data_IF_278615188510
#
_entry.id   IF_278615188510
#
_cell.length_a   1.000
_cell.length_b   1.000
_cell.length_c   1.000
_cell.angle_alpha   90.00
_cell.angle_beta   90.00
_cell.angle_gamma   90.00
#
_symmetry.space_group_name_H-M   'P 1'
#
loop_
_entity.id
_entity.type
_entity.pdbx_description
1 polymer ?
#
# COMPACT_ATOMS: atom_id res chain seq x y z
N UNK A 1 26.31 -9.03 -18.09
CA UNK A 1 25.45 -8.58 -19.01
C UNK A 1 25.27 -7.32 -17.62
N UNK A 2 25.17 -6.49 -18.21
CA UNK A 2 24.95 -4.88 -16.99
C UNK A 2 23.39 -5.39 -16.19
N UNK A 3 23.92 -4.46 -14.82
CA UNK A 3 22.50 -4.73 -14.07
C UNK A 3 21.31 -3.90 -14.71
N UNK A 4 19.85 -4.12 -14.85
CA UNK A 4 18.67 -3.41 -15.34
C UNK A 4 18.79 -2.09 -14.70
N UNK A 5 18.46 -1.11 -14.87
CA UNK A 5 18.10 0.13 -14.38
C UNK A 5 17.09 0.84 -14.76
N UNK A 6 16.50 1.02 -13.71
CA UNK A 6 15.13 1.26 -13.50
C UNK A 6 14.98 2.87 -12.82
N UNK A 7 14.15 3.83 -13.97
CA UNK A 7 14.40 5.01 -13.14
C UNK A 7 12.78 5.43 -12.47
N UNK A 8 12.39 5.13 -10.90
CA UNK A 8 11.08 5.17 -10.94
C UNK A 8 10.73 6.74 -10.02
N UNK A 9 9.64 7.07 -10.59
CA UNK A 9 8.50 8.09 -9.78
C UNK A 9 8.09 7.86 -8.86
N UNK A 10 8.14 7.96 -7.94
CA UNK A 10 7.71 7.58 -6.29
C UNK A 10 6.69 8.61 -6.01
N UNK A 11 5.50 8.44 -5.61
CA UNK A 11 4.36 9.02 -5.16
C UNK A 11 5.06 9.84 -3.88
N UNK A 12 5.86 9.31 -3.06
CA UNK A 12 6.84 10.24 -2.26
C UNK A 12 7.65 8.25 -1.28
N UNK A 13 9.20 8.94 -0.52
CA UNK A 13 9.84 8.33 -0.13
C UNK A 13 10.13 8.78 1.09
N UNK A 14 10.00 9.85 1.18
CA UNK A 14 9.86 10.16 2.87
C UNK A 14 8.76 9.72 4.02
N UNK A 15 9.44 9.11 4.53
CA UNK A 15 8.37 8.28 5.72
C UNK A 15 7.97 9.25 6.95
N UNK A 16 8.52 10.40 7.10
CA UNK A 16 8.04 11.85 8.02
C UNK A 16 7.11 12.62 6.93
N UNK A 17 6.76 12.10 5.99
CA UNK A 17 5.29 12.98 4.91
C UNK A 17 4.45 12.51 5.24
N UNK A 18 3.20 13.14 6.01
CA UNK A 18 2.21 13.55 6.55
C UNK A 18 0.88 12.58 5.39
N UNK A 19 1.35 12.45 4.27
CA UNK A 19 0.83 11.92 3.20
C UNK A 19 1.18 11.35 1.87
N UNK A 20 2.34 10.67 2.52
CA UNK A 20 3.29 9.98 1.52
C UNK A 20 3.65 8.79 1.72
N UNK A 21 4.74 8.34 2.05
CA UNK A 21 5.47 7.23 1.72
C UNK A 21 4.69 6.34 2.47
N UNK A 22 4.31 4.96 1.87
CA UNK A 22 4.32 4.06 2.88
C UNK A 22 5.23 3.04 3.02
N UNK A 23 5.42 2.31 4.42
CA UNK A 23 6.70 1.45 4.44
C UNK A 23 6.91 0.36 3.19
N UNK A 24 5.63 -0.11 2.92
CA UNK A 24 5.57 -0.99 1.96
C UNK A 24 5.99 -0.95 0.63
N UNK A 25 6.24 0.84 0.47
CA UNK A 25 7.02 1.40 -1.20
C UNK A 25 8.40 1.10 -0.51
N UNK A 26 9.08 1.26 0.14
CA UNK A 26 10.20 1.07 0.91
C UNK A 26 10.99 -0.25 0.36
N UNK A 27 9.84 -0.68 1.09
CA UNK A 27 10.28 -3.07 0.96
C UNK A 27 10.32 -3.03 -0.78
N UNK A 28 9.07 -2.56 -1.64
CA UNK A 28 9.82 -3.27 -2.79
C UNK A 28 10.54 -2.34 -3.16
N UNK A 29 11.30 -1.13 -2.82
CA UNK A 29 12.50 -0.95 -3.81
C UNK A 29 13.59 -1.57 -3.36
N UNK A 30 13.64 -1.92 -1.41
CA UNK A 30 14.74 -2.97 -1.47
C UNK A 30 15.00 -4.19 -1.91
N UNK A 31 13.56 -4.75 -2.27
CA UNK A 31 13.92 -6.09 -3.40
C UNK A 31 14.02 -6.02 -4.81
N UNK A 32 14.01 -4.49 -4.87
CA UNK A 32 14.66 -4.72 -6.42
C UNK A 32 15.55 -4.38 -6.56
N UNK A 33 16.64 -4.00 -5.37
CA UNK A 33 17.75 -3.10 -5.01
C UNK A 33 18.46 -4.98 -5.35
N UNK A 34 18.14 -6.06 -4.23
CA UNK A 34 18.16 -7.14 -3.84
C UNK A 34 18.74 -8.36 -5.11
N UNK A 35 17.39 -8.08 -6.20
CA UNK A 35 17.89 -8.68 -7.54
C UNK A 35 18.76 -8.09 -8.17
N UNK A 36 19.58 -7.00 -7.76
CA UNK A 36 20.55 -6.51 -8.46
C UNK A 36 19.71 -5.11 -9.72
N UNK A 37 18.82 -4.42 -9.31
CA UNK A 37 18.90 -3.56 -10.12
C UNK A 37 19.21 -1.84 -9.65
N UNK A 38 19.73 -1.11 -10.73
CA UNK A 38 20.22 0.06 -10.66
C UNK A 38 19.25 0.78 -10.55
N UNK A 39 18.31 1.08 -9.13
CA UNK A 39 17.65 1.95 -8.53
C UNK A 39 17.90 3.38 -9.03
N UNK A 40 17.26 4.22 -9.65
CA UNK A 40 17.13 5.96 -9.51
C UNK A 40 15.73 6.05 -8.95
N UNK A 41 15.49 7.12 -7.82
CA UNK A 41 14.26 7.20 -7.68
C UNK A 41 13.94 9.17 -7.26
N UNK A 42 13.20 9.49 -7.86
CA UNK A 42 12.67 10.74 -7.91
C UNK A 42 11.59 11.05 -7.40
N UNK A 43 11.06 11.86 -6.03
CA UNK A 43 10.13 11.38 -5.29
C UNK A 43 8.94 12.45 -5.88
N UNK A 44 7.82 12.50 -6.14
CA UNK A 44 6.81 13.45 -6.63
C UNK A 44 5.98 14.42 -5.63
N UNK A 45 5.54 13.96 -4.11
CA UNK A 45 6.27 14.71 -3.02
C UNK A 45 7.38 14.39 -1.76
N UNK A 46 7.35 15.62 -1.33
CA UNK A 46 8.30 15.72 -0.33
C UNK A 46 9.90 15.63 -0.85
N UNK A 47 10.87 15.19 0.40
CA UNK A 47 11.96 15.49 0.07
C UNK A 47 12.82 14.38 -0.54
N UNK A 48 13.37 15.12 -1.40
CA UNK A 48 14.36 13.62 -1.75
C UNK A 48 15.17 12.66 -0.36
N UNK A 49 15.03 11.48 -0.10
CA UNK A 49 15.80 10.77 0.79
C UNK A 49 17.07 10.09 0.08
N UNK A 50 18.13 9.71 0.43
CA UNK A 50 19.44 8.96 0.13
C UNK A 50 19.01 7.54 1.10
N UNK A 51 19.99 6.62 0.13
CA UNK A 51 19.18 5.56 0.70
C UNK A 51 20.50 4.63 0.28
N UNK A 52 21.17 3.30 0.75
CA UNK A 52 21.57 2.17 0.08
C UNK A 52 21.10 1.33 -0.82
N UNK A 53 19.89 1.57 -0.93
CA UNK A 53 19.42 0.81 -1.84
C UNK A 53 18.64 1.52 -3.29
N UNK A 54 18.88 2.91 -3.45
CA UNK A 54 18.83 3.23 -4.50
C UNK A 54 19.29 5.04 -4.53
N UNK A 55 19.71 5.61 -5.80
CA UNK A 55 19.97 6.67 -6.16
C UNK A 55 19.45 7.93 -6.09
N UNK A 56 19.15 8.69 -5.27
CA UNK A 56 18.34 9.69 -5.11
C UNK A 56 18.67 10.74 -6.24
N UNK A 57 16.98 11.10 -6.88
CA UNK A 57 17.33 12.21 -7.72
C UNK A 57 16.46 12.82 -7.14
N UNK A 58 16.27 14.78 -7.17
CA UNK A 58 15.36 15.72 -7.04
C UNK A 58 13.69 15.86 -7.34
N UNK A 59 13.42 16.42 -6.58
CA UNK A 59 11.76 16.51 -6.56
C UNK A 59 11.78 17.75 -7.33
N UNK A 60 11.49 18.35 -8.89
CA UNK A 60 11.93 19.43 -9.02
C UNK A 60 10.32 20.55 -8.93
N UNK A 61 9.60 19.87 -7.94
CA UNK A 61 8.58 20.46 -7.91
C UNK A 61 8.25 21.00 -6.65
N UNK A 62 9.16 20.55 -5.34
CA UNK A 62 9.17 20.46 -4.09
C UNK A 62 8.76 21.51 -3.44
N UNK A 63 9.44 22.29 -3.81
CA UNK A 63 8.46 24.19 -2.98
C UNK A 63 7.25 24.24 -3.06
N UNK A 64 6.95 23.99 -4.02
CA UNK A 64 5.10 24.23 -4.83
C UNK A 64 4.56 23.28 -4.13
N UNK A 65 4.80 22.34 -4.22
CA UNK A 65 4.12 21.09 -2.90
C UNK A 65 3.75 21.12 -1.82
N UNK A 66 5.15 21.62 -1.27
CA UNK A 66 5.14 21.89 0.12
C UNK A 66 4.26 22.93 0.33
N UNK A 67 4.32 23.99 -0.40
CA UNK A 67 3.61 25.33 -0.03
C UNK A 67 1.66 25.10 -0.77
N UNK A 68 1.63 24.17 -1.67
CA UNK A 68 0.23 23.71 -1.67
C UNK A 68 -0.31 23.07 -0.29
N UNK A 69 0.97 21.98 0.15
CA UNK A 69 0.04 20.94 1.10
C UNK A 69 -0.04 22.33 2.20
N UNK A 70 1.06 23.12 2.89
CA UNK A 70 0.80 24.30 3.90
C UNK A 70 -0.51 24.95 3.74
N UNK A 71 -1.47 25.36 2.09
CA UNK A 71 -2.49 25.90 2.38
C UNK A 71 -3.33 24.40 2.25
N UNK A 72 -3.69 23.18 2.20
CA UNK A 72 -4.60 22.39 2.28
C UNK A 72 -5.00 22.12 3.39
N UNK A 73 -3.30 22.66 4.38
CA UNK A 73 -3.61 21.93 6.25
C UNK A 73 -4.49 23.42 6.36
N UNK A 74 -4.44 24.54 6.05
CA UNK A 74 -4.90 25.33 6.91
C UNK A 74 -6.16 25.58 6.42
N UNK A 75 -6.47 25.17 4.98
CA UNK A 75 -8.12 24.84 4.90
C UNK A 75 -9.29 24.03 5.63
N UNK A 76 -8.15 22.48 5.74
CA UNK A 76 -8.41 21.75 6.27
C UNK A 76 -8.67 22.18 7.70
N UNK A 77 -8.15 22.85 8.74
CA UNK A 77 -8.10 22.99 9.69
C UNK A 77 -9.68 24.55 9.95
N UNK A 78 -9.46 25.12 9.03
CA UNK A 78 -10.94 26.02 8.80
C UNK A 78 -12.32 25.27 8.34
N UNK A 79 -12.11 24.47 7.60
CA UNK A 79 -13.38 23.40 7.07
C UNK A 79 -13.89 22.46 8.80
N UNK A 80 -12.88 22.01 9.75
CA UNK A 80 -13.38 21.53 10.50
C UNK A 80 -13.58 19.91 10.19
N UNK A 81 -14.30 19.16 10.82
CA UNK A 81 -14.96 17.94 10.74
C UNK A 81 -15.47 17.29 9.13
N UNK A 82 -16.04 18.46 8.63
CA UNK A 82 -17.09 18.47 7.42
C UNK A 82 -15.95 17.58 6.53
N UNK A 83 -14.97 17.96 6.36
CA UNK A 83 -13.96 17.12 5.77
C UNK A 83 -14.36 15.21 5.49
N UNK A 84 -14.50 14.71 6.45
CA UNK A 84 -14.50 13.39 6.95
C UNK A 84 -15.86 13.15 7.00
N UNK A 85 -17.24 13.84 7.36
CA UNK A 85 -18.09 13.54 7.05
C UNK A 85 -18.92 13.16 5.05
N UNK A 86 -17.98 12.51 3.89
CA UNK A 86 -18.50 12.56 3.16
C UNK A 86 -18.91 11.05 3.16
N UNK A 87 -19.56 10.51 3.48
CA UNK A 87 -20.41 9.70 3.44
C UNK A 87 -20.88 9.03 2.05
N UNK A 88 -20.38 8.11 1.14
CA UNK A 88 -21.23 7.29 0.21
C UNK A 88 -21.96 8.18 -1.26
N UNK A 89 -21.32 9.04 -1.57
CA UNK A 89 -21.86 9.71 -2.67
C UNK A 89 -20.58 9.63 -3.54
N UNK A 90 -20.48 9.72 -4.80
CA UNK A 90 -19.58 9.87 -5.64
C UNK A 90 -19.38 11.22 -5.70
N UNK A 91 -17.97 11.71 -5.44
CA UNK A 91 -17.62 13.03 -5.01
C UNK A 91 -17.69 13.67 -6.99
N UNK A 92 -19.13 14.42 -7.20
CA UNK A 92 -18.92 15.63 -7.95
C UNK A 92 -17.38 16.15 -7.43
N UNK A 93 -16.69 16.57 -8.31
CA UNK A 93 -15.91 17.49 -8.95
C UNK A 93 -15.43 18.99 -8.57
N UNK A 94 -15.14 19.47 -6.94
CA UNK A 94 -15.05 20.56 -7.10
C UNK A 94 -14.90 21.70 -7.53
N UNK A 95 -14.98 22.70 -7.92
CA UNK A 95 -14.50 24.13 -8.46
C UNK A 95 -12.99 24.22 -8.39
N UNK A 96 -12.67 23.84 -7.18
CA UNK A 96 -11.19 23.82 -6.13
C UNK A 96 -10.25 22.63 -6.58
N UNK A 97 -11.03 21.45 -7.32
CA UNK A 97 -10.48 20.60 -7.49
C UNK A 97 -9.60 20.86 -9.17
N UNK A 98 -11.43 21.11 -9.97
CA UNK A 98 -10.69 21.82 -11.27
C UNK A 98 -9.74 22.71 -11.31
N UNK A 99 -9.72 23.38 -10.63
CA UNK A 99 -8.72 24.57 -10.44
C UNK A 99 -7.37 24.08 -10.51
N UNK A 100 -7.08 23.66 -9.26
CA UNK A 100 -6.17 22.47 -8.90
C UNK A 100 -5.50 21.67 -9.95
N UNK A 101 -6.64 21.15 -10.66
CA UNK A 101 -5.97 20.47 -11.95
C UNK A 101 -5.03 21.03 -12.80
N UNK A 102 -6.12 22.07 -13.14
CA UNK A 102 -5.41 23.04 -14.35
C UNK A 102 -4.30 23.73 -14.10
N UNK A 103 -3.99 24.11 -12.66
CA UNK A 103 -2.87 24.72 -12.51
C UNK A 103 -1.41 23.82 -12.29
N UNK A 104 -2.15 22.22 -11.94
CA UNK A 104 -0.84 21.48 -12.12
C UNK A 104 -0.28 20.95 -13.45
N UNK A 105 -1.98 20.86 -14.12
CA UNK A 105 -1.35 21.07 -15.49
C UNK A 105 -0.51 21.98 -16.59
N UNK A 106 -0.92 23.15 -15.92
CA UNK A 106 -0.19 24.24 -16.64
C UNK A 106 1.39 24.37 -16.46
N UNK A 107 1.75 24.57 -14.57
CA UNK A 107 2.75 24.36 -13.80
C UNK A 107 3.60 23.27 -13.65
N UNK A 108 3.18 22.24 -12.79
CA UNK A 108 4.09 21.01 -12.59
C UNK A 108 4.55 20.22 -13.56
N UNK A 109 3.34 19.89 -14.45
CA UNK A 109 3.44 18.98 -15.31
C UNK A 109 4.27 19.16 -16.23
N UNK A 110 4.96 20.47 -17.17
CA UNK A 110 5.79 20.62 -18.19
C UNK A 110 7.20 20.49 -17.23
N UNK A 111 7.23 20.99 -15.87
CA UNK A 111 8.52 20.75 -14.97
C UNK A 111 8.76 19.49 -14.73
N UNK A 112 7.88 18.61 -14.52
CA UNK A 112 8.31 16.76 -14.82
C UNK A 112 8.68 16.58 -15.91
N UNK A 113 7.75 16.65 -16.93
CA UNK A 113 8.25 16.69 -18.27
C UNK A 113 9.88 16.82 -18.72
N UNK A 114 10.56 18.04 -18.53
CA UNK A 114 11.79 18.21 -18.36
C UNK A 114 12.75 17.57 -17.88
N UNK A 115 12.18 17.73 -16.44
CA UNK A 115 12.92 16.69 -15.15
C UNK A 115 13.10 15.01 -16.05
N UNK A 116 11.87 14.80 -16.14
CA UNK A 116 12.10 13.21 -16.66
C UNK A 116 13.17 13.27 -17.78
N UNK A 117 12.70 13.69 -18.65
CA UNK A 117 13.62 14.33 -20.27
C UNK A 117 15.41 13.95 -19.90
N UNK A 118 15.51 14.92 -19.18
CA UNK A 118 17.03 15.16 -18.60
C UNK A 118 17.70 14.01 -17.59
N UNK A 119 16.58 13.24 -16.96
CA UNK A 119 17.26 11.95 -16.21
C UNK A 119 17.37 11.00 -16.89
N UNK A 120 16.50 10.73 -18.45
CA UNK A 120 16.20 9.41 -19.20
C UNK A 120 17.60 10.02 -20.04
N UNK A 121 18.03 10.85 -20.60
CA UNK A 121 19.16 11.47 -21.05
C UNK A 121 20.31 11.07 -20.20
N UNK A 122 20.36 11.52 -19.12
CA UNK A 122 21.74 10.85 -18.39
C UNK A 122 21.61 9.62 -17.62
N UNK A 123 20.97 9.35 -16.90
CA UNK A 123 20.56 7.54 -16.42
C UNK A 123 20.35 6.74 -17.43
N UNK A 124 19.92 6.61 -18.83
CA UNK A 124 19.70 6.06 -19.63
C UNK A 124 18.94 4.33 -19.05
N UNK A 125 18.09 4.80 -18.72
CA UNK A 125 17.02 3.48 -18.10
C UNK A 125 16.53 2.52 -18.70
N UNK A 126 16.84 1.39 -18.78
CA UNK A 126 15.74 0.37 -19.31
C UNK A 126 14.62 0.38 -19.11
N UNK A 127 13.45 1.11 -18.29
CA UNK A 127 12.22 1.49 -18.17
C UNK A 127 12.08 2.50 -17.07
N UNK A 128 10.71 3.09 -17.22
CA UNK A 128 10.26 4.32 -16.24
C UNK A 128 9.27 3.49 -15.72
N UNK A 129 9.05 3.54 -14.30
CA UNK A 129 8.55 3.01 -13.47
C UNK A 129 7.40 4.78 -12.86
N UNK A 130 6.29 4.40 -12.80
CA UNK A 130 5.79 5.82 -12.55
C UNK A 130 4.67 4.72 -11.28
N UNK A 131 4.93 5.34 -10.17
CA UNK A 131 4.35 4.16 -8.78
C UNK A 131 3.45 5.31 -8.11
N UNK A 132 2.29 5.11 -8.20
CA UNK A 132 0.97 5.51 -7.24
C UNK A 132 1.21 7.11 -7.52
N UNK A 133 1.27 8.00 -8.46
CA UNK A 133 1.60 9.32 -8.33
C UNK A 133 0.03 9.21 -9.17
N UNK A 134 -0.49 10.34 -8.71
CA UNK A 134 -2.04 10.92 -9.48
C UNK A 134 -1.57 10.72 -11.35
N UNK A 135 -1.95 9.85 -11.71
CA UNK A 135 -2.10 9.44 -12.94
C UNK A 135 -2.49 10.21 -13.89
N UNK A 136 -3.41 11.34 -13.77
CA UNK A 136 -3.54 12.46 -14.58
C UNK A 136 -2.70 13.97 -14.34
N UNK A 137 -1.71 13.70 -13.37
CA UNK A 137 -0.76 15.08 -13.22
C UNK A 137 0.54 14.45 -14.38
N UNK A 138 1.08 13.15 -15.25
CA UNK A 138 1.35 12.86 -15.92
C UNK A 138 1.09 12.69 -17.23
N UNK A 139 0.10 13.58 -17.47
CA UNK A 139 -1.07 13.17 -18.57
C UNK A 139 0.08 14.15 -19.64
N UNK A 140 1.01 12.79 -21.11
CA UNK A 140 1.31 13.74 -22.45
C UNK A 140 3.19 13.52 -21.94
N UNK A 141 2.93 13.17 -20.56
CA UNK A 141 4.46 12.95 -20.41
C UNK A 141 5.34 11.24 -21.11
N UNK A 142 4.37 10.10 -20.52
CA UNK A 142 4.44 8.88 -20.73
C UNK A 142 4.94 8.55 -22.76
N UNK A 143 3.81 9.42 -23.27
CA UNK A 143 3.94 9.51 -24.67
C UNK A 143 5.28 9.93 -25.18
N UNK A 144 5.69 11.71 -24.46
CA UNK A 144 6.54 11.96 -25.11
C UNK A 144 7.70 10.93 -24.74
N UNK A 145 8.54 10.81 -23.30
CA UNK A 145 9.31 9.94 -23.03
C UNK A 145 9.48 8.56 -24.32
N UNK A 146 8.11 7.83 -24.26
CA UNK A 146 8.26 6.66 -25.55
C UNK A 146 8.57 6.80 -27.16
N UNK A 147 7.92 8.21 -27.01
CA UNK A 147 8.40 8.58 -28.86
C UNK A 147 10.32 9.05 -29.14
N UNK A 148 10.60 10.18 -27.51
CA UNK A 148 11.55 10.63 -27.75
C UNK A 148 12.85 9.29 -28.01
N UNK A 149 12.73 8.49 -27.08
CA UNK A 149 13.76 7.90 -25.88
C UNK A 149 13.54 6.35 -26.26
N UNK A 150 12.45 5.79 -26.83
CA UNK A 150 12.03 4.11 -26.92
C UNK A 150 11.63 3.47 -25.98
N UNK A 151 11.86 3.81 -24.60
CA UNK A 151 11.96 3.32 -23.23
C UNK A 151 10.40 3.14 -22.93
N UNK A 152 10.04 2.11 -22.40
CA UNK A 152 8.80 2.03 -21.78
C UNK A 152 8.55 2.15 -20.65
N UNK A 153 7.09 3.27 -20.41
CA UNK A 153 6.65 3.88 -19.35
C UNK A 153 5.72 3.19 -18.82
N UNK A 154 5.56 2.52 -17.68
CA UNK A 154 4.82 1.75 -16.98
C UNK A 154 4.34 2.19 -15.70
N UNK A 155 3.29 2.10 -15.18
CA UNK A 155 2.33 2.73 -14.34
C UNK A 155 2.06 1.61 -13.11
N UNK A 156 1.84 2.19 -12.01
CA UNK A 156 1.66 1.15 -10.91
C UNK A 156 0.90 1.63 -9.66
N UNK A 157 -0.42 1.58 -10.04
CA UNK A 157 -1.22 1.57 -9.21
C UNK A 157 -1.61 0.73 -7.69
N UNK A 158 -1.07 1.22 -6.63
CA UNK A 158 -0.97 0.50 -5.58
C UNK A 158 -2.39 0.42 -4.37
N UNK A 159 -3.06 1.37 -4.95
CA UNK A 159 -4.40 1.17 -3.96
C UNK A 159 -5.32 0.95 -4.38
N UNK A 160 -5.50 0.16 -5.70
CA UNK A 160 -6.96 -0.33 -6.27
C UNK A 160 -7.68 -1.47 -5.69
N UNK A 161 -8.78 -1.24 -4.96
CA UNK A 161 -9.88 -0.58 -5.84
C UNK A 161 -10.00 1.12 -5.67
N UNK A 162 -9.61 1.62 -4.54
CA UNK A 162 -9.82 2.96 -3.72
C UNK A 162 -9.12 3.80 -4.96
N UNK A 163 -8.62 3.59 -5.39
CA UNK A 163 -8.05 4.57 -6.78
C UNK A 163 -8.76 5.14 -7.75
N UNK A 164 -9.93 3.67 -8.03
CA UNK A 164 -10.88 3.99 -9.25
C UNK A 164 -11.80 4.94 -9.18
N UNK A 165 -12.58 5.16 -9.89
CA UNK A 165 -13.14 6.42 -9.65
C UNK A 165 -14.34 6.08 -9.00
N UNK A 166 -15.25 4.55 -8.97
CA UNK A 166 -16.15 4.38 -8.19
C UNK A 166 -15.87 4.91 -6.46
N UNK A 167 -14.28 4.83 -6.39
CA UNK A 167 -14.35 4.37 -4.56
C UNK A 167 -13.26 6.00 -4.63
N UNK A 168 -12.34 6.32 -6.30
CA UNK A 168 -11.53 7.95 -6.39
C UNK A 168 -12.58 8.81 -5.36
N UNK A 169 -11.42 9.38 -4.37
CA UNK A 169 -12.02 10.96 -3.20
C UNK A 169 -13.13 10.18 -2.10
N UNK A 170 -13.18 9.03 -2.36
CA UNK A 170 -13.81 8.61 -0.74
C UNK A 170 -13.01 9.29 0.54
N UNK A 171 -11.39 8.06 0.19
CA UNK A 171 -10.44 8.60 1.30
C UNK A 171 -9.69 10.63 1.58
N UNK A 172 -9.64 10.45 0.31
CA UNK A 172 -8.23 11.30 0.10
C UNK A 172 -9.70 12.59 -0.18
N UNK A 173 -10.35 12.98 -1.02
CA UNK A 173 -11.18 13.47 -1.57
C UNK A 173 -10.85 14.03 -2.71
N UNK A 174 -10.17 12.74 -3.55
CA UNK A 174 -8.93 13.54 -5.10
C UNK A 174 -9.56 11.74 -5.90
N UNK A 175 -9.64 12.12 -7.04
CA UNK A 175 -9.74 11.18 -8.40
C UNK A 175 -9.24 10.93 -8.84
N UNK A 176 -7.94 10.32 -8.57
CA UNK A 176 -6.28 9.92 -9.29
C UNK A 176 -6.64 9.92 -10.44
N UNK A 177 -7.72 9.27 -11.73
CA UNK A 177 -8.00 9.21 -12.46
C UNK A 177 -8.76 9.79 -13.69
N UNK A 178 -9.15 11.01 -12.81
CA UNK A 178 -10.33 11.71 -13.50
C UNK A 178 -9.27 12.62 -13.99
N UNK A 179 -9.93 13.14 -15.63
CA UNK A 179 -8.68 13.60 -16.10
C UNK A 179 -7.27 12.96 -17.18
N UNK A 180 -7.47 11.28 -16.37
CA UNK A 180 -6.29 10.72 -16.96
C UNK A 180 -6.31 10.42 -18.00
N UNK A 181 -5.10 9.48 -18.92
CA UNK A 181 -5.50 8.81 -19.72
C UNK A 181 -4.49 7.70 -20.06
N UNK A 182 -5.04 6.49 -19.53
CA UNK A 182 -3.83 4.96 -19.28
C UNK A 182 -3.42 4.71 -20.55
N UNK A 183 -4.03 4.88 -21.44
CA UNK A 183 -3.31 4.59 -22.70
C UNK A 183 -1.90 4.89 -23.04
N UNK A 184 -1.72 6.17 -22.65
CA UNK A 184 -0.05 6.68 -22.45
C UNK A 184 0.79 5.65 -21.89
N UNK A 185 0.19 4.56 -21.57
CA UNK A 185 1.60 3.73 -20.46
C UNK A 185 0.99 2.42 -21.29
N UNK A 186 2.94 1.99 -21.59
CA UNK A 186 2.72 0.60 -21.93
C UNK A 186 2.13 -0.46 -21.36
N UNK A 187 2.18 -0.87 -20.11
CA UNK A 187 1.75 -1.06 -18.98
C UNK A 187 1.04 -0.48 -17.72
N UNK A 188 -0.18 -0.71 -17.20
CA UNK A 188 -0.85 -0.70 -15.57
C UNK A 188 -0.53 -1.71 -14.56
N UNK A 189 0.68 -1.68 -13.80
CA UNK A 189 0.13 -2.75 -12.62
C UNK A 189 -0.93 -2.40 -11.60
N UNK A 190 -1.76 -3.24 -11.22
CA UNK A 190 -2.42 -3.32 -9.99
C UNK A 190 -2.08 -3.72 -9.22
N UNK A 191 -2.59 -3.85 -7.80
CA UNK A 191 -2.42 -4.65 -6.64
C UNK A 191 -3.44 -5.45 -6.54
N UNK A 192 -4.13 -5.23 -7.20
CA UNK A 192 -5.63 -5.93 -7.48
C UNK A 192 -5.88 -6.83 -8.67
N UNK A 193 -6.38 -7.95 -8.57
CA UNK A 193 -6.39 -8.62 -9.88
C UNK A 193 -8.03 -9.09 -10.29
N UNK A 194 -8.97 -8.26 -9.53
CA UNK A 194 -10.39 -7.52 -9.64
C UNK A 194 -10.74 -6.40 -10.21
N UNK A 195 -9.51 -5.71 -10.11
CA UNK A 195 -9.38 -4.32 -10.62
C UNK A 195 -8.84 -4.20 -12.48
N UNK A 196 -8.44 -5.15 -12.54
CA UNK A 196 -7.74 -5.59 -14.11
C UNK A 196 -8.79 -4.77 -15.26
N UNK A 197 -10.00 -5.46 -15.02
CA UNK A 197 -10.64 -5.54 -16.24
C UNK A 197 -11.54 -3.79 -16.33
N UNK A 198 -11.60 -3.10 -15.27
CA UNK A 198 -11.69 -1.65 -14.92
C UNK A 198 -10.55 -0.81 -15.30
N UNK A 199 -9.71 -1.34 -15.39
CA UNK A 199 -8.08 -0.57 -16.05
C UNK A 199 -8.17 -0.53 -16.94
N UNK A 200 -8.45 -1.40 -18.06
CA UNK A 200 -8.70 -1.89 -19.50
C UNK A 200 -10.01 -1.02 -19.57
N UNK A 201 -11.04 -0.93 -19.24
CA UNK A 201 -11.92 -0.04 -19.57
C UNK A 201 -12.19 1.48 -19.53
N UNK A 202 -11.10 2.00 -18.59
CA UNK A 202 -10.63 3.11 -18.46
C UNK A 202 -9.03 3.60 -19.24
N UNK A 203 -9.42 2.65 -20.63
CA UNK A 203 -8.06 2.90 -21.11
C UNK A 203 -6.62 2.51 -21.33
N UNK A 204 -6.51 1.63 -20.38
CA UNK A 204 -5.20 0.86 -20.48
C UNK A 204 -5.05 0.20 -20.97
N UNK A 205 -3.80 -0.21 -21.99
CA UNK A 205 -3.67 -1.06 -22.93
C UNK A 205 -3.37 -2.40 -22.55
N UNK A 206 -2.82 -2.50 -21.71
CA UNK A 206 -2.44 -4.00 -21.01
C UNK A 206 -2.50 -3.48 -19.50
N UNK A 207 -3.03 -4.58 -18.63
CA UNK A 207 -2.83 -4.23 -17.17
C UNK A 207 -2.57 -5.74 -16.73
N UNK A 208 -1.88 -5.92 -15.55
CA UNK A 208 -1.04 -6.64 -14.93
C UNK A 208 -1.27 -7.19 -13.43
N UNK A 209 -1.27 -7.97 -12.66
CA UNK A 209 -1.31 -7.65 -11.56
C UNK A 209 0.02 -8.08 -10.82
N UNK A 210 0.34 -6.90 -9.78
CA UNK A 210 1.43 -7.20 -8.93
C UNK A 210 0.83 -6.89 -7.71
N UNK A 211 1.09 -8.51 -6.62
CA UNK A 211 0.32 -8.04 -5.26
C UNK A 211 1.66 -7.27 -4.34
N UNK A 212 0.82 -6.66 -3.57
CA UNK A 212 1.75 -6.80 -2.68
C UNK A 212 2.25 -7.58 -1.59
N UNK A 213 3.59 -7.97 -0.88
CA UNK A 213 4.32 -8.23 -0.28
C UNK A 213 4.86 -7.90 1.29
N UNK A 214 5.57 -8.99 2.07
CA UNK A 214 6.76 -8.87 2.86
C UNK A 214 8.33 -8.69 2.77
N UNK A 215 8.68 -8.00 3.10
CA UNK A 215 10.06 -7.75 3.47
C UNK A 215 10.57 -8.48 4.99
N UNK A 216 11.04 -9.93 4.46
CA UNK A 216 11.36 -10.85 5.49
C UNK A 216 12.34 -10.49 6.66
N UNK A 217 13.81 -9.64 6.34
CA UNK A 217 14.51 -9.09 7.07
C UNK A 217 13.55 -8.13 7.65
N UNK A 218 13.05 -6.97 7.46
CA UNK A 218 12.10 -6.28 8.18
C UNK A 218 10.92 -6.74 9.17
N UNK A 219 10.37 -7.62 8.00
CA UNK A 219 8.93 -8.24 9.43
C UNK A 219 9.52 -9.64 9.90
N UNK A 220 10.87 -9.61 9.96
CA UNK A 220 11.11 -11.52 10.72
C UNK A 220 10.59 -11.48 12.45
N UNK A 221 10.23 -12.74 12.69
CA UNK A 221 9.77 -12.89 14.34
C UNK A 221 11.16 -12.23 14.72
N UNK A 222 10.51 -11.58 15.66
CA UNK A 222 11.16 -11.20 16.88
C UNK A 222 10.99 -11.98 18.41
N UNK A 223 12.20 -12.28 18.81
CA UNK A 223 11.89 -12.92 20.86
C UNK A 223 11.64 -11.94 21.71
N UNK A 224 10.22 -11.95 21.95
CA UNK A 224 9.78 -10.82 22.84
C UNK A 224 8.69 -11.78 23.41
N UNK A 225 8.48 -11.04 25.01
CA UNK A 225 7.20 -12.20 25.56
C UNK A 225 6.14 -11.70 25.61
N UNK A 226 5.13 -12.07 25.37
CA UNK A 226 3.46 -11.76 24.57
C UNK A 226 2.91 -10.64 25.70
N UNK A 227 2.93 -9.53 25.43
CA UNK A 227 2.55 -8.38 26.01
C UNK A 227 0.68 -8.20 25.90
N UNK A 228 0.47 -8.66 24.66
CA UNK A 228 -1.63 -8.98 24.64
C UNK A 228 -1.94 -9.87 23.47
N UNK A 229 -3.23 -10.45 24.15
CA UNK A 229 -3.72 -11.95 23.26
C UNK A 229 -4.25 -11.30 21.85
N UNK A 230 -4.70 -10.21 21.70
CA UNK A 230 -5.51 -10.02 20.92
C UNK A 230 -4.81 -8.32 20.05
N UNK A 231 -4.45 -7.99 19.10
CA UNK A 231 -3.64 -7.05 18.37
C UNK A 231 -3.89 -6.81 17.44
N UNK A 232 -4.59 -5.46 16.87
CA UNK A 232 -4.38 -4.72 15.77
C UNK A 232 -3.81 -3.78 15.45
N UNK A 233 -3.28 -3.22 14.27
CA UNK A 233 -2.27 -1.68 14.11
C UNK A 233 -2.89 -1.82 12.38
N UNK A 234 -3.48 -0.35 12.65
CA UNK A 234 -3.57 0.49 11.30
C UNK A 234 -5.05 1.61 11.45
N UNK A 235 -5.51 2.22 11.02
CA UNK A 235 -6.90 3.11 11.08
C UNK A 235 -8.06 2.27 11.23
N UNK A 236 -8.89 2.69 12.09
CA UNK A 236 -10.28 2.66 12.54
C UNK A 236 -11.33 3.30 11.60
N UNK A 237 -11.14 3.58 10.01
CA UNK A 237 -11.82 4.85 9.08
C UNK A 237 -12.78 4.05 8.77
N UNK A 238 -13.75 4.39 8.41
CA UNK A 238 -15.32 4.02 7.89
C UNK A 238 -15.54 2.96 7.36
N UNK A 239 -14.41 2.33 6.36
CA UNK A 239 -14.40 1.26 5.96
C UNK A 239 -14.17 -0.08 6.60
N UNK A 240 -13.61 0.08 7.77
CA UNK A 240 -13.06 -0.91 9.14
C UNK A 240 -14.47 -1.00 10.19
N UNK A 241 -15.15 0.17 10.04
CA UNK A 241 -15.91 0.10 11.11
C UNK A 241 -17.25 -1.16 11.87
N UNK A 242 -17.41 -1.69 10.72
CA UNK A 242 -18.03 -2.80 11.19
C UNK A 242 -17.75 -3.90 11.51
N UNK A 243 -16.39 -4.33 10.90
CA UNK A 243 -15.74 -5.21 11.10
C UNK A 243 -14.30 -4.92 12.54
N UNK A 244 -14.56 -3.63 12.81
CA UNK A 244 -13.85 -3.29 14.22
C UNK A 244 -14.94 -3.05 15.47
N UNK A 245 -16.26 -3.70 15.34
CA UNK A 245 -17.74 -3.74 16.05
C UNK A 245 -17.16 -5.26 16.26
N UNK A 246 -17.42 -6.13 14.87
CA UNK A 246 -17.65 -7.78 14.76
C UNK A 246 -16.14 -8.27 15.50
N UNK A 247 -14.76 -7.70 15.19
CA UNK A 247 -13.32 -8.55 15.56
C UNK A 247 -12.88 -8.00 16.95
N UNK A 248 -13.16 -6.49 17.32
CA UNK A 248 -12.70 -6.24 18.79
C UNK A 248 -13.93 -6.07 19.65
N UNK A 249 -15.02 -5.06 19.14
CA UNK A 249 -15.86 -4.01 20.22
C UNK A 249 -16.48 -4.93 21.19
N UNK A 250 -16.88 -5.95 20.44
CA UNK A 250 -17.86 -6.86 20.70
C UNK A 250 -17.24 -8.08 21.56
N UNK A 251 -16.33 -8.51 20.65
CA UNK A 251 -15.43 -9.49 21.33
C UNK A 251 -14.74 -9.08 22.82
N UNK A 252 -14.10 -7.84 23.06
CA UNK A 252 -13.37 -7.53 24.45
C UNK A 252 -14.63 -7.73 25.22
N UNK A 253 -15.63 -7.38 24.98
CA UNK A 253 -16.72 -7.77 26.34
C UNK A 253 -16.88 -8.83 26.40
N UNK A 254 -17.26 -9.58 25.86
CA UNK A 254 -17.84 -11.28 25.49
C UNK A 254 -16.85 -12.08 26.12
N UNK A 255 -15.33 -11.81 25.65
CA UNK A 255 -14.02 -12.41 25.74
C UNK A 255 -13.18 -11.63 26.98
N UNK A 256 -13.49 -11.41 28.42
CA UNK A 256 -13.08 -9.95 29.25
C UNK A 256 -11.96 -10.58 29.97
N UNK A 257 -11.90 -11.68 29.54
CA UNK A 257 -10.40 -12.52 30.01
C UNK A 257 -9.49 -12.29 28.98
N UNK A 258 -9.41 -11.88 28.16
CA UNK A 258 -8.45 -11.49 26.73
C UNK A 258 -8.11 -10.17 27.48
N UNK A 259 -7.06 -9.51 26.41
CA UNK A 259 -6.66 -8.35 26.76
C UNK A 259 -6.29 -8.13 24.98
N UNK A 260 -6.57 -7.02 24.42
CA UNK A 260 -7.44 -6.70 23.26
C UNK A 260 -6.50 -5.18 23.09
N UNK A 261 -5.26 -5.12 22.52
CA UNK A 261 -4.86 -3.86 21.92
C UNK A 261 -4.60 -3.03 20.39
N UNK A 262 -4.81 -1.88 20.64
CA UNK A 262 -5.11 -1.19 19.22
C UNK A 262 -3.91 -0.09 19.41
N UNK A 263 -3.02 -0.65 18.19
CA UNK A 263 -2.26 0.37 17.89
C UNK A 263 -2.40 1.05 16.59
N UNK A 264 -2.34 2.42 16.39
CA UNK A 264 -2.70 3.49 14.82
C UNK A 264 -3.90 4.57 15.20
N UNK A 265 -4.10 4.90 14.25
CA UNK A 265 -5.02 6.02 14.37
C UNK A 265 -6.56 6.37 14.21
N UNK A 266 -7.67 6.96 14.37
CA UNK A 266 -8.76 7.04 13.89
C UNK A 266 -9.92 6.27 14.26
N UNK A 267 -9.42 5.23 15.29
CA UNK A 267 -10.67 4.81 15.89
C UNK A 267 -11.80 5.40 16.09
N UNK A 268 -12.91 5.67 15.78
CA UNK A 268 -13.69 6.39 15.71
C UNK A 268 -15.20 5.15 15.74
N UNK A 269 -15.35 5.24 17.04
CA UNK A 269 -16.65 4.01 17.35
C UNK A 269 -16.46 3.18 18.46
N UNK A 270 -17.20 2.21 18.49
CA UNK A 270 -17.10 1.27 19.82
C UNK A 270 -15.72 0.15 19.58
N UNK A 271 -15.38 0.66 20.40
CA UNK A 271 -13.42 -0.63 20.49
C UNK A 271 -14.25 -1.59 21.71
N UNK A 272 -15.12 -1.51 22.44
CA UNK A 272 -15.29 -1.83 23.51
C UNK A 272 -14.72 -1.78 24.96
N UNK A 273 -13.59 -3.33 24.86
CA UNK A 273 -12.85 -3.12 26.54
C UNK A 273 -10.98 -2.71 25.52
N UNK A 274 -10.68 -2.83 24.31
CA UNK A 274 -9.62 -2.64 23.84
C UNK A 274 -8.92 -1.53 24.40
N UNK A 275 -7.77 -1.34 24.88
CA UNK A 275 -6.61 -0.59 24.73
C UNK A 275 -5.66 -0.05 23.69
N UNK A 276 -5.89 1.34 23.72
CA UNK A 276 -5.32 2.18 22.57
C UNK A 276 -3.93 2.72 23.02
N UNK A 277 -3.23 2.16 22.07
CA UNK A 277 -1.48 2.81 22.03
C UNK A 277 -1.30 3.58 21.10
N UNK A 278 -2.57 4.21 20.80
CA UNK A 278 -1.97 5.43 19.51
C UNK A 278 -0.92 4.88 18.30
N UNK A 279 -0.50 5.72 17.90
CA UNK A 279 0.42 5.81 16.80
C UNK A 279 2.04 4.75 17.10
N UNK A 280 2.32 3.80 15.74
CA UNK A 280 3.32 3.42 16.52
C UNK A 280 4.43 3.00 15.27
N UNK A 281 5.77 3.90 15.35
CA UNK A 281 6.10 3.97 14.76
C UNK A 281 7.29 2.55 13.97
N UNK A 282 7.23 3.07 12.86
CA UNK A 282 7.36 1.48 11.56
C UNK A 282 8.45 0.73 12.45
N UNK A 283 9.31 1.05 12.82
CA UNK A 283 10.46 0.42 13.13
C UNK A 283 10.23 -0.46 14.50
N UNK A 284 9.27 -0.17 15.05
CA UNK A 284 8.72 -1.09 16.17
C UNK A 284 7.86 -1.40 16.32
N UNK A 285 6.78 -1.51 14.94
CA UNK A 285 5.92 -2.53 14.47
C UNK A 285 6.05 -3.97 14.23
N UNK A 286 7.17 -4.55 13.96
CA UNK A 286 7.28 -5.75 13.60
C UNK A 286 7.52 -6.37 15.46
N UNK A 287 8.20 -5.83 16.07
CA UNK A 287 7.96 -6.31 17.54
C UNK A 287 6.47 -6.25 18.00
N UNK A 288 5.85 -5.20 17.94
CA UNK A 288 4.38 -5.06 18.47
C UNK A 288 3.42 -6.42 17.90
N UNK A 289 3.59 -6.88 16.89
CA UNK A 289 3.64 -7.39 16.45
C UNK A 289 3.65 -9.41 16.86
N UNK A 290 5.09 -9.16 16.76
CA UNK A 290 5.64 -10.37 17.84
C UNK A 290 5.06 -10.55 19.25
N UNK A 291 4.92 -9.50 19.89
CA UNK A 291 4.60 -9.44 21.31
C UNK A 291 2.93 -9.67 21.42
N UNK A 292 2.49 -9.70 20.44
CA UNK A 292 0.91 -10.19 20.44
C UNK A 292 0.66 -12.17 20.62
N UNK A 293 -0.13 -12.53 20.56
CA UNK A 293 -0.62 -13.85 20.73
C UNK A 293 -1.80 -14.31 19.61
N UNK A 294 -2.40 -12.89 18.82
CA UNK A 294 -2.91 -12.97 18.34
C UNK A 294 -3.34 -11.91 17.38
N UNK A 295 -2.58 -11.67 15.77
CA UNK A 295 -3.02 -10.44 14.88
C UNK A 295 -3.86 -10.11 14.11
N UNK A 296 -4.77 -9.06 14.64
CA UNK A 296 -5.82 -9.31 12.98
C UNK A 296 -5.31 -8.57 12.00
N UNK A 297 -5.82 -8.94 10.52
CA UNK A 297 -5.85 -8.38 9.59
C UNK A 297 -7.38 -8.23 9.66
N UNK A 298 -8.02 -7.00 9.70
CA UNK A 298 -8.86 -6.19 9.24
C UNK A 298 -8.77 -5.29 7.75
N UNK A 299 -8.74 -5.90 6.60
CA UNK A 299 -8.98 -5.22 5.19
C UNK A 299 -10.21 -4.85 4.89
N UNK A 300 -9.80 -3.62 4.92
CA UNK A 300 -10.79 -2.52 3.93
C UNK A 300 -12.13 -2.97 3.10
N UNK A 301 -13.49 -2.55 3.42
CA UNK A 301 -14.54 -2.62 2.58
C UNK A 301 -14.07 -2.99 1.00
N UNK A 302 -13.65 -1.74 0.61
CA UNK A 302 -13.57 -1.53 -1.03
C UNK A 302 -11.95 -3.33 -1.40
N UNK A 303 -11.31 -3.39 -0.65
CA UNK A 303 -10.09 -4.32 -0.94
C UNK A 303 -11.36 -5.57 -0.30
N UNK A 304 -11.62 -5.53 0.25
CA UNK A 304 -12.43 -7.11 1.26
C UNK A 304 -13.49 -7.88 -0.02
N UNK A 305 -14.20 -6.91 -0.66
CA UNK A 305 -15.18 -7.09 -1.67
C UNK A 305 -14.96 -7.11 -3.30
N UNK A 306 -13.55 -6.69 -3.65
CA UNK A 306 -12.50 -6.81 -4.81
C UNK A 306 -12.21 -8.23 -5.31
N UNK A 307 -12.11 -9.07 -5.69
CA UNK A 307 -11.44 -10.31 -5.80
C UNK A 307 -10.01 -10.17 -5.95
N UNK A 308 -9.20 -10.60 -4.70
CA UNK A 308 -7.68 -11.03 -5.36
C UNK A 308 -7.25 -8.74 -4.93
N UNK A 309 -7.56 -8.29 -4.08
CA UNK A 309 -7.18 -7.21 -4.01
C UNK A 309 -6.30 -7.03 -2.77
N UNK A 310 -5.00 -7.27 -3.07
CA UNK A 310 -4.01 -7.39 -2.18
C UNK A 310 -3.50 -6.07 -1.10
N UNK A 311 -3.66 -6.30 0.13
CA UNK A 311 -2.76 -5.17 0.86
C UNK A 311 -1.70 -5.84 1.35
N UNK A 312 -0.95 -4.77 2.04
CA UNK A 312 0.68 -5.49 2.81
C UNK A 312 0.62 -6.02 4.10
N UNK A 313 -0.19 -5.71 5.01
CA UNK A 313 -0.72 -6.08 6.18
C UNK A 313 -0.77 -7.43 6.25
N UNK A 314 -1.35 -8.31 5.53
CA UNK A 314 -1.56 -10.19 5.86
C UNK A 314 0.03 -10.61 6.06
N UNK A 315 0.36 -10.36 4.28
CA UNK A 315 1.91 -10.77 4.27
C UNK A 315 2.92 -9.84 5.71
N UNK A 316 2.91 -9.00 5.91
CA UNK A 316 3.53 -8.54 6.61
C UNK A 316 3.35 -9.21 8.15
N UNK A 317 2.05 -9.59 8.53
CA UNK A 317 2.08 -10.38 10.00
C UNK A 317 2.36 -11.64 9.72
N UNK A 318 2.35 -12.26 8.59
CA UNK A 318 2.75 -14.04 8.00
C UNK A 318 4.02 -14.13 7.99
N UNK A 319 4.95 -12.85 7.54
CA UNK A 319 6.38 -12.71 7.35
C UNK A 319 6.85 -13.18 8.95
N UNK A 320 5.92 -12.22 9.82
CA UNK A 320 6.68 -12.26 11.64
C UNK A 320 6.46 -13.38 12.14
N UNK A 321 5.71 -14.47 11.60
CA UNK A 321 4.67 -15.59 12.28
C UNK A 321 4.20 -15.51 13.24
N UNK A 322 3.44 -14.47 13.02
CA UNK A 322 1.95 -14.16 13.45
C UNK A 322 0.60 -15.11 13.24
N UNK A 323 0.03 -15.63 14.25
CA UNK A 323 -1.09 -16.40 14.45
C UNK A 323 -2.27 -15.17 13.85
N UNK A 324 -2.97 -15.83 12.63
CA UNK A 324 -3.35 -14.16 11.81
C UNK A 324 -4.92 -14.56 12.04
N UNK A 325 -6.12 -13.88 12.40
CA UNK A 325 -7.41 -14.01 12.25
C UNK A 325 -8.02 -12.54 11.57
N UNK A 326 -8.54 -13.18 10.18
CA UNK A 326 -9.05 -11.99 9.51
C UNK A 326 -10.40 -12.16 9.02
N UNK A 327 -10.97 -10.78 8.96
CA UNK A 327 -12.18 -10.66 8.48
C UNK A 327 -12.56 -11.22 6.81
N UNK A 328 -13.46 -12.02 6.08
CA UNK A 328 -13.71 -12.11 4.74
C UNK A 328 -13.11 -11.02 3.67
N UNK A 329 -12.18 -11.50 2.79
CA UNK A 329 -11.32 -11.12 1.79
C UNK A 329 -11.70 -12.10 0.57
N UNK A 330 -12.45 -11.63 0.18
CA UNK A 330 -12.65 -12.38 -1.74
C UNK A 330 -10.97 -12.40 -2.34
N UNK A 331 -10.62 -13.73 -2.47
CA UNK A 331 -9.59 -13.98 -3.63
C UNK A 331 -8.30 -14.13 -2.40
N UNK A 332 -8.87 -14.15 -1.07
CA UNK A 332 -7.22 -14.45 0.04
C UNK A 332 -6.92 -15.60 0.08
N UNK A 333 -7.57 -16.64 -0.92
CA UNK A 333 -6.93 -18.50 -1.34
C UNK A 333 -5.73 -17.86 -2.35
N UNK A 334 -5.57 -16.82 -2.75
CA UNK A 334 -4.41 -16.59 -3.92
C UNK A 334 -2.87 -16.97 -3.33
N UNK A 335 -3.19 -16.45 -1.92
CA UNK A 335 -2.34 -15.92 -0.96
C UNK A 335 -2.04 -16.99 0.19
N UNK A 336 -3.22 -17.33 0.52
CA UNK A 336 -3.34 -18.32 1.66
C UNK A 336 -4.02 -19.00 1.73
N UNK A 337 -3.98 -20.37 2.10
CA UNK A 337 -4.82 -21.35 2.62
C UNK A 337 -5.53 -20.96 3.96
N UNK A 338 -6.87 -20.65 4.26
CA UNK A 338 -7.92 -20.26 5.07
C UNK A 338 -8.07 -21.64 5.70
N UNK A 339 -8.11 -21.71 7.22
CA UNK A 339 -8.20 -22.60 8.13
C UNK A 339 -6.89 -23.49 8.60
N UNK A 340 -5.82 -22.90 7.59
CA UNK A 340 -4.43 -23.41 7.82
C UNK A 340 -2.97 -22.57 8.09
N UNK A 341 -3.30 -21.55 7.73
CA UNK A 341 -2.58 -20.49 7.64
C UNK A 341 -3.09 -19.10 7.83
N UNK A 342 -3.87 -19.06 8.34
CA UNK A 342 -5.17 -18.41 8.83
C UNK A 342 -6.47 -18.51 9.30
N UNK A 343 -6.97 -17.28 10.02
CA UNK A 343 -8.16 -17.93 10.25
C UNK A 343 -9.31 -16.54 9.89
N UNK A 344 -10.31 -16.92 8.88
CA UNK A 344 -11.49 -16.22 8.34
C UNK A 344 -12.48 -16.41 9.81
N UNK A 345 -13.02 -15.28 9.96
CA UNK A 345 -14.22 -15.08 10.59
C UNK A 345 -15.31 -14.01 10.19
N UNK A 346 -16.64 -14.33 10.29
CA UNK A 346 -17.55 -13.83 9.88
C UNK A 346 -18.53 -13.20 10.88
N UNK A 347 -18.54 -13.74 11.89
CA UNK A 347 -19.26 -13.20 13.30
C UNK A 347 -18.56 -12.79 14.12
N UNK A 348 -18.49 -12.30 15.51
CA UNK A 348 -18.14 -11.53 16.84
C UNK A 348 -18.18 -12.95 17.04
N UNK A 349 -19.37 -14.21 17.34
CA UNK A 349 -19.31 -14.99 17.88
C UNK A 349 -18.05 -16.01 17.34
N UNK A 350 -17.96 -16.21 16.56
CA UNK A 350 -16.54 -17.10 15.60
C UNK A 350 -15.32 -16.27 15.56
N UNK A 351 -15.14 -14.88 15.91
CA UNK A 351 -14.01 -14.07 16.44
C UNK A 351 -13.62 -14.47 17.61
N UNK A 352 -14.64 -14.78 18.80
CA UNK A 352 -14.23 -14.82 20.25
C UNK A 352 -14.11 -16.39 20.41
N UNK A 353 -14.39 -17.46 19.79
CA UNK A 353 -14.45 -19.19 19.93
C UNK A 353 -12.92 -18.96 19.07
N UNK A 354 -12.19 -18.33 18.40
CA UNK A 354 -11.13 -18.63 17.40
C UNK A 354 -9.62 -17.76 18.64
N UNK A 355 -10.28 -16.97 18.87
CA UNK A 355 -9.46 -15.78 20.00
C UNK A 355 -9.34 -17.60 21.40
N UNK A 356 -10.18 -17.59 22.01
CA UNK A 356 -10.16 -18.94 22.48
C UNK A 356 -9.08 -19.94 22.52
N UNK A 357 -9.83 -20.48 21.17
CA UNK A 357 -9.05 -21.31 20.98
C UNK A 357 -7.33 -21.29 20.94
N UNK A 358 -7.17 -20.16 20.05
CA UNK A 358 -5.59 -19.74 19.95
C UNK A 358 -4.74 -19.93 21.29
N UNK A 359 -5.52 -18.58 22.05
CA UNK A 359 -4.48 -18.90 23.08
C UNK A 359 -4.81 -19.76 24.59
N UNK A 360 -5.57 -20.82 23.84
CA UNK A 360 -5.81 -21.88 24.70
C UNK A 360 -4.57 -22.78 24.10
N UNK A 361 -4.42 -22.86 23.10
CA UNK A 361 -3.51 -23.75 22.10
C UNK A 361 -2.22 -23.38 21.72
N UNK A 362 -1.40 -22.67 22.61
CA UNK A 362 -0.18 -21.76 21.72
C UNK A 362 0.39 -22.26 20.54
N UNK A 363 0.75 -23.77 20.69
CA UNK A 363 1.36 -24.56 19.96
C UNK A 363 0.23 -24.59 18.19
N UNK A 364 -0.85 -24.77 18.11
CA UNK A 364 -1.60 -24.09 17.40
C UNK A 364 -1.48 -23.13 16.63
N UNK A 365 -1.40 -21.84 17.88
CA UNK A 365 -1.02 -20.81 17.03
C UNK A 365 0.20 -20.25 16.45
N UNK A 366 1.01 -20.77 16.94
CA UNK A 366 2.52 -21.19 16.59
C UNK A 366 2.49 -21.54 15.03
N UNK A 367 2.24 -22.57 15.16
CA UNK A 367 1.95 -24.16 13.57
C UNK A 367 1.10 -22.95 12.30
N UNK A 368 -0.11 -22.36 13.07
CA UNK A 368 -0.58 -21.22 12.18
C UNK A 368 0.25 -20.42 11.59
N UNK A 369 1.43 -19.95 12.66
CA UNK A 369 1.89 -18.20 12.53
C UNK A 369 3.05 -18.87 10.97
N UNK A 370 3.43 -20.47 11.27
CA UNK A 370 4.79 -20.85 11.10
C UNK A 370 4.54 -20.90 9.69
N UNK A 371 3.63 -21.96 8.87
CA UNK A 371 2.95 -21.95 7.77
C UNK A 371 2.41 -21.00 7.07
N UNK A 372 1.95 -20.13 7.59
CA UNK A 372 1.85 -18.24 7.10
C UNK A 372 3.13 -17.81 6.31
N UNK A 373 4.03 -18.07 7.42
CA UNK A 373 5.55 -17.34 7.01
C UNK A 373 6.35 -17.93 6.19
N UNK A 374 6.32 -19.72 6.44
CA UNK A 374 6.90 -20.22 5.17
C UNK A 374 5.62 -19.96 3.74
N UNK A 375 4.83 -20.25 3.86
CA UNK A 375 4.04 -19.34 2.31
C UNK A 375 4.41 -18.16 2.23
N UNK A 376 4.64 -17.08 2.62
CA UNK A 376 5.26 -15.92 2.34
C UNK A 376 6.65 -15.59 1.50
N UNK A 377 7.89 -16.65 2.68
CA UNK A 377 9.18 -16.85 2.28
C UNK A 377 9.41 -17.29 1.05
N UNK A 378 8.47 -18.21 1.01
CA UNK A 378 8.75 -18.74 -0.54
C UNK A 378 8.36 -18.66 -1.71
N UNK A 379 7.07 -17.54 -1.56
CA UNK A 379 5.77 -16.97 -2.64
C UNK A 379 5.61 -15.47 -2.37
N UNK A 380 6.08 -15.04 -1.33
CA UNK A 380 5.34 -13.23 -1.82
C UNK A 380 6.15 -12.40 -0.99
N UNK A 381 7.45 -12.71 -0.52
CA UNK A 381 8.27 -11.28 -0.59
C UNK A 381 8.35 -10.35 -1.88
N UNK A 382 8.91 -9.08 -1.19
CA UNK A 382 9.53 -7.81 -2.44
C UNK A 382 10.59 -8.57 -3.41
N UNK A 383 11.03 -9.50 -3.02
CA UNK A 383 12.05 -9.83 -4.12
C UNK A 383 11.43 -10.81 -5.21
N UNK A 384 10.39 -11.36 -4.86
CA UNK A 384 9.37 -12.19 -5.80
C UNK A 384 8.68 -11.52 -6.76
N UNK A 385 8.01 -10.37 -5.67
CA UNK A 385 7.55 -9.25 -6.68
C UNK A 385 8.33 -8.20 -7.32
N UNK A 386 9.92 -8.46 -7.27
CA UNK A 386 10.95 -7.48 -8.25
C UNK A 386 11.01 -8.08 -9.22
N UNK A 387 11.33 -9.48 -8.95
CA UNK A 387 11.34 -10.40 -9.99
C UNK A 387 10.12 -10.46 -11.22
N UNK A 388 8.82 -11.00 -10.73
CA UNK A 388 8.13 -10.63 -11.42
C UNK A 388 8.11 -9.46 -12.17
N UNK A 389 8.30 -8.40 -11.93
CA UNK A 389 8.06 -6.98 -12.43
C UNK A 389 8.97 -6.64 -13.66
N UNK A 390 10.43 -7.23 -13.11
CA UNK A 390 11.44 -7.48 -14.18
C UNK A 390 11.11 -8.58 -15.55
N UNK A 391 10.65 -9.57 -15.12
CA UNK A 391 10.07 -10.45 -16.09
C UNK A 391 8.80 -10.01 -17.46
N UNK A 392 7.41 -9.79 -16.23
CA UNK A 392 6.83 -8.84 -17.22
C UNK A 392 7.51 -7.45 -18.44
N UNK A 393 8.62 -6.70 -17.39
CA UNK A 393 8.86 -5.67 -18.57
C UNK A 393 9.87 -6.45 -19.49
N UNK A 394 10.35 -7.65 -19.22
CA UNK A 394 10.84 -8.52 -20.33
C UNK A 394 12.36 -7.61 -20.26
N UNK A 395 12.92 -6.77 -18.69
CA UNK A 395 14.35 -6.72 -18.38
C UNK A 395 15.18 -7.44 -17.62
N UNK A 396 16.12 -8.20 -18.50
CA UNK A 396 16.87 -9.36 -17.98
C UNK A 396 17.39 -9.07 -16.52
N UNK A 397 17.39 -9.67 -15.43
CA UNK A 397 18.71 -9.90 -14.21
C UNK A 397 19.70 -10.72 -14.49
N UNK A 398 20.78 -10.43 -14.42
CA UNK A 398 21.95 -11.65 -14.38
C UNK A 398 21.84 -12.70 -13.13
N UNK A 399 21.24 -13.95 -13.53
CA UNK A 399 21.02 -15.25 -12.72
C UNK A 399 22.44 -15.31 -11.79
N UNK A 400 22.24 -14.24 -10.94
CA UNK A 400 23.88 -14.47 -9.95
C UNK A 400 23.72 -16.40 -9.78
N UNK A 401 24.23 -16.94 -9.85
CA UNK A 401 24.77 -18.72 -9.61
C UNK A 401 24.94 -18.73 -8.01
#
# INVERSE_FOLDING_TARGET
MQAPKILAVASAIALDFRYGCTPAWWQLWKGMYEVGVDLVITPYRGRPVESPWWRTAPNPTYREGESYQALRDVLARMKGDRYLRREESEPEESGFDRLTRETIRRWVTPRWKRHLEKLVERERPDAILVFTVPIAHFRGIPTVLRERFGIPVVFYDGDVPMSLPEYGGMDTGFNPYHGADPSEYDLVFSNSEGGIERLLELGAQRAEALFWAADPDFFAPQPVEKECDVFFYGYGDKFRRDWMQTLVGEPSRVASELDFTLGGLDFRGDIGRARLLGDIPFNVFPRAISAARINLNMTRRPHATVPGSSTARPFELASSGAAIVSNPHEGIEAWFAPGRELLVVESAEEAVAAYRELVADPAQAEEMGRRASERVLDEHTYVHRARRLLDILGVGVPITA
#
